data_IF_711288610591
#
_entry.id   IF_711288610591
#
_cell.length_a   1.000
_cell.length_b   1.000
_cell.length_c   1.000
_cell.angle_alpha   90.00
_cell.angle_beta   90.00
_cell.angle_gamma   90.00
#
_symmetry.space_group_name_H-M   'P 1'
#
loop_
_entity.id
_entity.type
_entity.pdbx_description
1 polymer ?
#
# COMPACT_ATOMS: atom_id res chain seq x y z
N UNK A 1 56.19 5.55 46.03
CA UNK A 1 55.17 4.43 46.12
C UNK A 1 53.93 4.91 45.86
N UNK A 2 53.15 4.03 45.84
CA UNK A 2 51.98 4.30 44.32
C UNK A 2 50.93 5.49 45.21
N UNK A 3 50.74 6.10 44.02
CA UNK A 3 49.40 7.00 43.77
C UNK A 3 47.90 5.90 44.25
N UNK A 4 47.48 7.07 44.81
CA UNK A 4 45.36 6.45 44.12
C UNK A 4 44.72 8.36 44.38
N UNK A 5 44.40 7.91 43.21
CA UNK A 5 43.12 9.30 42.80
C UNK A 5 42.15 8.97 43.92
N UNK A 6 41.62 10.51 43.98
CA UNK A 6 40.50 10.25 44.59
C UNK A 6 39.00 9.91 44.33
N UNK A 7 38.52 9.36 45.44
CA UNK A 7 37.12 8.75 44.94
C UNK A 7 36.30 9.53 44.26
N UNK A 8 35.80 9.33 43.14
CA UNK A 8 34.53 9.58 42.67
C UNK A 8 33.36 8.87 43.49
N UNK A 9 32.78 9.02 44.50
CA UNK A 9 31.88 7.90 45.11
C UNK A 9 30.37 8.63 44.65
N UNK A 10 30.37 7.68 43.89
CA UNK A 10 28.69 7.94 43.39
C UNK A 10 28.02 8.05 44.91
N UNK A 11 27.22 8.37 45.43
CA UNK A 11 26.07 8.05 46.40
C UNK A 11 25.44 6.64 46.91
N UNK A 12 25.60 6.25 47.58
CA UNK A 12 24.77 4.86 47.24
C UNK A 12 23.39 5.15 46.50
N UNK A 13 22.90 5.95 47.31
CA UNK A 13 21.29 6.49 46.55
C UNK A 13 21.16 6.17 45.26
N UNK A 14 22.73 6.27 44.36
CA UNK A 14 22.45 6.50 42.82
C UNK A 14 22.31 4.94 42.43
N UNK A 15 23.00 4.19 43.13
CA UNK A 15 22.53 2.65 42.77
C UNK A 15 21.36 2.35 41.77
N UNK A 16 20.63 2.39 43.02
CA UNK A 16 19.12 2.05 42.94
C UNK A 16 18.07 3.17 41.39
N UNK A 17 18.65 4.00 41.41
CA UNK A 17 18.11 5.14 40.53
C UNK A 17 19.11 4.31 38.56
N UNK A 18 20.30 3.99 38.74
CA UNK A 18 21.01 3.82 37.79
C UNK A 18 20.49 1.96 37.56
N UNK A 19 20.09 1.25 38.08
CA UNK A 19 19.71 0.19 38.32
C UNK A 19 17.90 -0.22 37.83
N UNK A 20 17.15 1.03 37.95
CA UNK A 20 15.99 1.27 37.90
C UNK A 20 16.08 1.90 35.89
N UNK A 21 17.20 2.70 35.75
CA UNK A 21 17.21 3.08 34.15
C UNK A 21 17.22 1.94 33.46
N UNK A 22 18.55 1.09 34.08
CA UNK A 22 19.15 0.14 33.13
C UNK A 22 17.64 -0.83 32.47
N UNK A 23 16.81 -0.83 33.65
CA UNK A 23 15.82 -1.69 33.66
C UNK A 23 14.74 -1.37 32.56
N UNK A 24 14.54 -0.36 32.50
CA UNK A 24 13.62 0.31 31.40
C UNK A 24 14.34 0.71 30.24
N UNK A 25 15.22 0.58 30.03
CA UNK A 25 16.09 0.91 28.62
C UNK A 25 16.04 -0.78 28.42
N UNK A 26 16.22 -1.98 29.21
CA UNK A 26 15.85 -3.23 28.60
C UNK A 26 14.73 -3.57 28.53
N UNK A 27 13.68 -2.96 29.36
CA UNK A 27 12.58 -3.12 28.40
C UNK A 27 11.88 -2.65 27.38
N UNK A 28 12.67 -1.21 26.78
CA UNK A 28 12.45 -0.32 25.70
C UNK A 28 13.23 -1.20 24.29
N UNK A 29 14.25 -1.96 25.32
CA UNK A 29 15.15 -2.48 24.18
C UNK A 29 14.14 -3.72 23.42
N UNK A 30 13.77 -4.34 24.15
CA UNK A 30 12.53 -5.47 23.95
C UNK A 30 11.35 -5.05 23.20
N UNK A 31 10.98 -4.21 23.77
CA UNK A 31 9.86 -3.56 22.92
C UNK A 31 10.15 -2.87 21.21
N UNK A 32 11.33 -2.41 20.98
CA UNK A 32 12.30 -2.29 19.63
C UNK A 32 12.19 -3.73 18.81
N UNK A 33 13.00 -4.40 19.84
CA UNK A 33 13.10 -5.56 18.92
C UNK A 33 11.52 -6.15 18.84
N UNK A 34 10.83 -6.35 19.84
CA UNK A 34 9.59 -7.39 19.49
C UNK A 34 9.01 -6.48 17.95
N UNK A 35 8.91 -4.98 18.15
CA UNK A 35 8.52 -4.04 16.68
C UNK A 35 9.27 -4.41 15.70
N UNK A 36 10.75 -4.35 15.96
CA UNK A 36 11.47 -4.55 14.31
C UNK A 36 11.64 -6.14 13.92
N UNK A 37 11.43 -7.16 15.05
CA UNK A 37 11.02 -8.44 14.35
C UNK A 37 9.80 -9.16 13.95
N UNK A 38 8.74 -8.73 14.62
CA UNK A 38 7.38 -8.52 13.18
C UNK A 38 7.32 -7.78 12.29
N UNK A 39 7.77 -8.70 11.54
CA UNK A 39 7.47 -8.92 10.18
C UNK A 39 7.75 -8.12 8.86
N UNK A 40 8.39 -7.98 7.81
CA UNK A 40 8.24 -8.36 7.00
C UNK A 40 6.99 -8.00 6.42
N UNK A 41 6.53 -7.06 4.93
CA UNK A 41 5.09 -6.89 4.95
C UNK A 41 4.55 -8.02 3.88
N UNK A 42 4.58 -8.88 4.43
CA UNK A 42 3.00 -9.99 3.81
C UNK A 42 2.18 -9.06 3.61
N UNK A 43 1.46 -8.84 2.60
CA UNK A 43 1.01 -8.34 2.13
C UNK A 43 -0.62 -8.61 2.88
N UNK A 44 -0.88 -7.56 3.32
CA UNK A 44 -2.16 -7.34 4.56
C UNK A 44 -3.05 -7.16 3.04
N UNK A 45 -3.38 -7.75 2.33
CA UNK A 45 -4.28 -7.43 1.82
C UNK A 45 -6.17 -7.86 2.93
N UNK A 46 -6.37 -6.56 2.84
CA UNK A 46 -7.82 -6.75 3.63
C UNK A 46 -8.86 -6.82 2.47
N UNK A 47 -9.35 -7.74 2.17
CA UNK A 47 -10.88 -7.80 1.46
C UNK A 47 -11.58 -7.21 2.49
N UNK A 48 -12.54 -6.17 1.99
CA UNK A 48 -13.57 -5.91 2.22
C UNK A 48 -14.52 -6.12 1.60
N UNK A 49 -14.58 -7.61 1.89
CA UNK A 49 -15.81 -8.30 1.23
C UNK A 49 -15.97 -9.05 0.13
N UNK A 50 -16.43 -10.18 -0.15
CA UNK A 50 -16.79 -11.15 -1.40
C UNK A 50 -15.81 -11.79 -2.45
N UNK A 51 -15.65 -12.86 -2.14
CA UNK A 51 -14.95 -14.00 -2.97
C UNK A 51 -13.59 -13.92 -3.82
N UNK A 52 -12.74 -14.56 -2.81
CA UNK A 52 -11.49 -15.54 -3.15
C UNK A 52 -10.16 -15.51 -4.40
N UNK A 53 -10.94 -14.03 -5.34
CA UNK A 53 -9.54 -13.18 -5.50
C UNK A 53 -10.04 -11.91 -5.98
N UNK A 54 -9.67 -10.92 -5.34
CA UNK A 54 -9.89 -9.67 -5.49
C UNK A 54 -9.56 -9.22 -6.99
N UNK A 55 -10.49 -8.74 -7.86
CA UNK A 55 -10.03 -8.46 -8.88
C UNK A 55 -8.99 -7.59 -9.19
N UNK A 56 -8.60 -6.66 -8.27
CA UNK A 56 -7.47 -5.80 -8.31
C UNK A 56 -6.05 -6.61 -7.92
N UNK A 57 -6.29 -7.63 -7.42
CA UNK A 57 -4.95 -8.46 -7.01
C UNK A 57 -4.97 -9.28 -8.49
N UNK A 58 -5.64 -10.06 -9.15
CA UNK A 58 -6.00 -10.47 -11.05
C UNK A 58 -5.54 -9.37 -12.01
N UNK A 59 -5.61 -8.47 -11.54
CA UNK A 59 -4.99 -7.21 -12.27
C UNK A 59 -3.62 -7.01 -12.15
N UNK A 60 -3.11 -7.22 -11.00
CA UNK A 60 -1.36 -6.61 -10.86
C UNK A 60 -1.13 -7.76 -11.17
N UNK A 61 -1.17 -8.76 -10.93
CA UNK A 61 -0.89 -10.31 -11.88
C UNK A 61 -0.97 -10.73 -13.20
N UNK A 62 -1.42 -9.86 -13.50
CA UNK A 62 -2.22 -10.03 -15.52
C UNK A 62 -0.74 -9.53 -16.38
N UNK A 63 -0.73 -10.68 -16.77
CA UNK A 63 0.73 -10.61 -17.98
C UNK A 63 0.59 -9.43 -19.05
N UNK A 64 1.00 -8.46 -19.44
CA UNK A 64 1.03 -7.60 -20.34
C UNK A 64 1.64 -7.87 -21.62
N UNK A 65 1.36 -7.79 -22.60
CA UNK A 65 1.65 -7.69 -24.07
C UNK A 65 3.40 -8.17 -24.28
N UNK A 66 3.95 -7.48 -23.06
CA UNK A 66 5.48 -7.83 -22.78
C UNK A 66 6.02 -9.15 -22.31
N UNK A 67 5.02 -9.66 -22.11
CA UNK A 67 5.29 -10.90 -20.58
C UNK A 67 5.78 -10.66 -19.74
N UNK A 68 5.36 -9.22 -19.35
CA UNK A 68 5.69 -8.29 -17.36
C UNK A 68 4.17 -7.98 -17.11
N UNK A 69 4.04 -8.81 -15.92
CA UNK A 69 3.56 -8.00 -14.99
C UNK A 69 3.18 -6.72 -14.55
N UNK A 70 1.49 -6.37 -14.27
CA UNK A 70 0.98 -4.88 -13.94
C UNK A 70 2.30 -4.67 -12.86
N UNK A 71 2.05 -5.04 -11.93
CA UNK A 71 2.86 -4.92 -11.02
C UNK A 71 4.55 -4.86 -11.07
N UNK A 72 4.80 -5.22 -11.91
CA UNK A 72 6.73 -4.99 -11.95
C UNK A 72 6.54 -3.95 -13.21
N UNK A 73 5.69 -3.70 -13.54
CA UNK A 73 5.69 -2.74 -14.69
C UNK A 73 5.31 -0.94 -13.70
N UNK A 74 4.69 -1.32 -12.60
CA UNK A 74 4.28 -0.71 -11.56
C UNK A 74 5.93 -0.28 -10.87
N UNK A 75 6.46 -1.16 -10.51
CA UNK A 75 7.89 -1.06 -9.48
C UNK A 75 9.15 -0.27 -10.57
N UNK A 76 8.97 -0.58 -11.73
CA UNK A 76 9.84 -0.15 -12.54
C UNK A 76 9.19 1.54 -13.03
N UNK A 77 8.20 1.70 -13.16
CA UNK A 77 7.49 2.96 -13.97
C UNK A 77 7.93 4.25 -12.49
N UNK A 78 8.27 3.81 -11.42
CA UNK A 78 8.16 5.04 -10.71
C UNK A 78 9.66 5.74 -10.64
N UNK A 79 10.43 5.03 -11.31
CA UNK A 79 11.81 5.62 -12.12
C UNK A 79 11.89 6.16 -13.33
N UNK A 80 10.94 5.80 -14.13
CA UNK A 80 11.29 5.81 -15.99
C UNK A 80 10.18 6.14 -16.42
N UNK A 81 9.98 7.52 -16.97
CA UNK A 81 9.00 7.95 -17.50
C UNK A 81 8.30 6.99 -19.04
N UNK A 82 9.48 6.17 -19.75
CA UNK A 82 8.74 5.52 -21.14
C UNK A 82 7.73 4.68 -20.30
N UNK A 83 8.25 4.18 -19.00
CA UNK A 83 7.50 2.46 -18.46
C UNK A 83 6.02 3.26 -18.07
N UNK A 84 5.96 4.50 -17.33
CA UNK A 84 4.78 5.16 -17.12
C UNK A 84 3.65 5.34 -18.16
N UNK A 85 4.24 5.45 -19.47
CA UNK A 85 3.39 5.58 -20.44
C UNK A 85 3.08 4.29 -21.13
N UNK A 86 4.08 3.24 -20.53
CA UNK A 86 3.30 1.76 -21.34
C UNK A 86 2.65 1.56 -19.89
N UNK A 87 2.49 1.15 -19.18
CA UNK A 87 1.93 1.44 -17.80
C UNK A 87 0.35 1.85 -17.80
N UNK A 88 0.07 3.20 -18.76
CA UNK A 88 -0.86 3.40 -19.00
C UNK A 88 -1.76 3.37 -20.04
N UNK A 89 -1.02 2.36 -21.09
CA UNK A 89 -1.87 1.76 -22.10
C UNK A 89 -1.96 0.75 -21.63
N UNK A 90 -1.24 -0.42 -21.16
CA UNK A 90 -1.73 -1.54 -20.85
C UNK A 90 -3.18 -1.24 -19.61
N UNK A 91 -2.69 -0.43 -18.52
CA UNK A 91 -3.82 -0.58 -17.74
C UNK A 91 -5.54 -0.11 -18.27
N UNK A 92 -5.10 0.48 -19.44
CA UNK A 92 -6.46 1.15 -20.51
C UNK A 92 -7.22 -0.02 -20.86
N UNK A 93 -5.82 -1.35 -21.12
CA UNK A 93 -6.87 -2.32 -21.90
C UNK A 93 -6.79 -3.04 -21.15
N UNK A 94 -6.67 -3.06 -19.57
CA UNK A 94 -7.19 -4.28 -19.15
C UNK A 94 -8.77 -3.49 -18.38
N UNK A 95 -8.79 -2.34 -18.16
CA UNK A 95 -9.57 -1.68 -17.50
C UNK A 95 -11.02 -1.98 -18.54
N UNK A 96 -10.90 -1.71 -20.08
CA UNK A 96 -11.62 -1.71 -20.88
C UNK A 96 -12.48 -3.56 -20.85
N UNK A 97 -11.87 -4.50 -20.21
CA UNK A 97 -12.39 -6.24 -19.97
C UNK A 97 -13.39 -6.10 -18.83
N UNK A 98 -12.98 -5.64 -18.41
CA UNK A 98 -13.81 -5.31 -17.02
C UNK A 98 -15.45 -4.94 -17.18
N UNK A 99 -15.88 -5.65 -16.82
CA UNK A 99 -17.35 -5.55 -16.82
C UNK A 99 -18.23 -4.47 -16.72
N UNK A 100 -19.08 -3.62 -17.33
CA UNK A 100 -19.81 -1.90 -16.95
C UNK A 100 -21.25 -2.73 -17.22
N UNK A 101 -22.03 -1.97 -15.98
CA UNK A 101 -23.30 -1.41 -16.24
C UNK A 101 -23.84 -0.97 -17.83
N UNK A 102 -24.74 -1.88 -18.40
CA UNK A 102 -25.02 -1.03 -19.57
C UNK A 102 -25.83 -0.13 -19.62
N UNK A 103 -26.40 0.34 -18.65
CA UNK A 103 -27.87 1.33 -19.02
C UNK A 103 -27.03 2.56 -18.46
N UNK A 104 -26.15 2.66 -17.51
CA UNK A 104 -25.79 4.31 -16.93
C UNK A 104 -23.74 4.08 -17.48
N UNK A 105 -23.47 5.55 -17.16
CA UNK A 105 -22.61 6.10 -17.68
C UNK A 105 -20.94 5.66 -15.89
N UNK A 106 -20.64 4.48 -16.46
CA UNK A 106 -19.90 3.77 -15.18
C UNK A 106 -18.92 3.65 -15.89
N UNK A 107 -17.53 3.54 -15.15
CA UNK A 107 -15.91 3.44 -15.45
C UNK A 107 -15.46 2.79 -14.48
N UNK A 108 -14.64 1.95 -15.11
CA UNK A 108 -13.35 1.64 -14.12
C UNK A 108 -12.61 2.42 -13.57
N UNK A 109 -11.93 2.82 -12.53
CA UNK A 109 -10.59 3.78 -12.60
C UNK A 109 -10.06 2.87 -11.66
N UNK A 110 -8.66 3.17 -11.61
CA UNK A 110 -7.52 2.64 -11.14
C UNK A 110 -6.59 3.74 -10.38
N UNK A 111 -6.22 4.57 -9.33
CA UNK A 111 -5.67 5.53 -8.75
C UNK A 111 -4.50 4.31 -8.07
N UNK A 112 -3.53 5.37 -8.38
CA UNK A 112 -2.08 4.49 -7.89
C UNK A 112 -1.47 6.04 -7.38
N UNK A 113 -1.45 5.55 -5.87
CA UNK A 113 -0.30 6.80 -5.03
C UNK A 113 0.92 6.10 -4.58
N UNK A 114 1.99 6.95 -4.77
CA UNK A 114 3.15 6.40 -3.78
C UNK A 114 3.17 7.53 -2.41
N UNK A 115 3.61 6.91 -1.64
CA UNK A 115 3.56 7.73 -0.37
C UNK A 115 2.42 9.07 -0.02
N UNK A 116 1.19 8.16 -0.34
CA UNK A 116 -0.28 9.36 -0.68
C UNK A 116 0.46 10.63 -1.58
N UNK A 117 1.24 10.64 -2.57
CA UNK A 117 1.03 11.53 -3.67
C UNK A 117 0.67 10.54 -5.05
N UNK A 118 -0.18 11.62 -5.63
CA UNK A 118 -0.79 11.01 -6.99
C UNK A 118 0.23 10.50 -7.99
N UNK A 119 0.25 9.37 -8.27
CA UNK A 119 1.13 8.85 -9.34
C UNK A 119 0.74 8.87 -10.42
N UNK A 120 -0.44 8.15 -10.69
CA UNK A 120 -1.08 7.74 -12.32
C UNK A 120 -2.44 7.78 -11.21
N UNK A 121 -4.00 8.14 -12.66
CA UNK A 121 -4.63 8.14 -12.17
C UNK A 121 -5.43 7.65 -13.75
N UNK A 122 -6.40 7.03 -14.23
CA UNK A 122 -6.62 6.22 -15.57
C UNK A 122 -7.93 6.98 -15.80
N UNK A 123 -9.09 7.30 -15.12
CA UNK A 123 -10.61 7.61 -14.95
C UNK A 123 -10.61 9.11 -15.02
N UNK A 124 -11.16 9.86 -15.49
CA UNK A 124 -12.08 11.43 -15.30
C UNK A 124 -12.98 11.02 -13.67
N UNK A 125 -12.29 11.94 -12.67
CA UNK A 125 -13.80 11.39 -11.73
C UNK A 125 -14.98 12.43 -11.44
N UNK A 126 -15.87 11.66 -12.13
CA UNK A 126 -17.32 12.77 -12.53
C UNK A 126 -17.49 13.29 -11.35
N UNK A 127 -17.49 14.30 -10.86
CA UNK A 127 -18.68 15.04 -10.08
C UNK A 127 -19.95 14.77 -9.49
N UNK A 128 -19.99 13.93 -8.63
CA UNK A 128 -21.78 13.29 -8.20
C UNK A 128 -21.57 12.20 -8.34
N UNK A 129 -20.38 11.59 -8.97
CA UNK A 129 -20.45 9.46 -9.11
C UNK A 129 -20.10 9.21 -7.54
N UNK A 130 -20.67 8.25 -7.66
CA UNK A 130 -20.45 7.09 -6.83
C UNK A 130 -19.44 6.70 -6.82
N UNK A 131 -18.57 5.80 -5.92
CA UNK A 131 -17.56 4.77 -5.99
C UNK A 131 -18.30 3.28 -5.77
N UNK A 132 -18.06 2.34 -6.42
CA UNK A 132 -18.78 0.85 -6.03
C UNK A 132 -17.39 -0.09 -6.20
N UNK A 133 -17.55 -1.26 -5.53
CA UNK A 133 -16.80 -2.08 -5.34
C UNK A 133 -15.36 -1.77 -5.30
N UNK A 134 -14.75 -1.10 -4.57
CA UNK A 134 -13.36 -0.22 -3.98
C UNK A 134 -12.64 -1.27 -3.77
N UNK A 135 -11.87 -2.17 -4.76
CA UNK A 135 -10.63 -2.86 -3.94
C UNK A 135 -9.29 -1.82 -4.01
N UNK A 136 -8.42 -2.01 -2.76
CA UNK A 136 -7.38 -1.95 -2.90
C UNK A 136 -6.26 -2.23 -2.48
N UNK A 137 -4.74 -2.52 -3.25
CA UNK A 137 -3.53 -3.62 -2.94
C UNK A 137 -2.29 -2.26 -2.38
N UNK A 138 -1.45 -2.73 -1.35
CA UNK A 138 -0.09 -2.37 -1.57
C UNK A 138 0.82 -3.05 -2.21
N UNK A 139 1.67 -2.30 -2.96
CA UNK A 139 2.81 -2.72 -3.69
C UNK A 139 4.36 -2.21 -2.85
N UNK A 140 5.05 -2.80 -2.49
CA UNK A 140 6.45 -2.23 -2.04
C UNK A 140 7.32 -2.01 -3.26
N UNK A 141 8.01 -1.12 -3.45
CA UNK A 141 8.73 -0.27 -4.22
C UNK A 141 10.10 -0.95 -4.02
N UNK A 142 10.89 -1.01 -4.95
CA UNK A 142 12.79 -1.22 -4.77
C UNK A 142 12.97 0.34 -4.03
N UNK A 143 12.63 1.27 -4.21
CA UNK A 143 12.94 2.35 -3.23
C UNK A 143 12.95 2.06 -1.97
N UNK A 144 12.06 1.57 -1.39
CA UNK A 144 11.44 1.24 -0.17
C UNK A 144 10.30 1.95 0.19
N UNK A 145 9.80 2.77 -0.45
CA UNK A 145 8.35 3.01 -0.93
C UNK A 145 7.23 2.31 -0.97
N UNK A 146 5.96 2.52 -0.80
CA UNK A 146 4.97 1.56 -1.07
C UNK A 146 3.96 2.42 -1.89
N UNK A 147 3.53 1.94 -2.46
CA UNK A 147 2.76 2.16 -3.64
C UNK A 147 0.93 1.76 -3.57
N UNK A 148 -0.07 2.15 -3.10
CA UNK A 148 -1.18 1.98 -3.12
C UNK A 148 -1.96 2.12 -4.08
N UNK A 149 -2.57 1.01 -4.60
CA UNK A 149 -3.58 1.39 -5.86
C UNK A 149 -5.07 1.35 -5.53
N UNK A 150 -6.14 1.73 -5.88
CA UNK A 150 -6.84 1.50 -5.58
C UNK A 150 -8.33 1.07 -7.18
N UNK A 151 -8.78 0.04 -7.35
CA UNK A 151 -9.37 -0.18 -8.38
C UNK A 151 -11.13 0.00 -7.56
N UNK A 152 -11.58 1.29 -8.85
CA UNK A 152 -13.30 1.19 -8.06
C UNK A 152 -14.10 1.59 -9.62
N UNK A 153 -15.57 1.14 -9.37
CA UNK A 153 -15.94 1.54 -10.36
C UNK A 153 -16.90 2.88 -10.27
N UNK A 154 -16.36 3.75 -10.43
CA UNK A 154 -17.10 5.06 -10.46
C UNK A 154 -18.64 5.21 -11.55
N UNK A 155 -19.85 5.60 -11.02
CA UNK A 155 -20.82 5.53 -11.73
C UNK A 155 -21.67 6.78 -11.46
N UNK A 156 -22.26 7.51 -12.36
CA UNK A 156 -23.27 8.54 -12.00
C UNK A 156 -24.31 8.31 -12.43
N UNK A 157 -25.41 8.31 -11.24
CA UNK A 157 -26.55 8.35 -11.50
C UNK A 157 -27.04 6.74 -11.10
N UNK A 158 -25.95 5.73 -11.19
CA UNK A 158 -26.36 4.29 -10.68
C UNK A 158 -26.96 3.98 -9.56
N UNK A 159 -28.15 2.92 -9.20
CA UNK A 159 -28.21 2.69 -8.15
C UNK A 159 -27.36 1.47 -7.49
N UNK A 160 -27.40 0.84 -6.29
CA UNK A 160 -26.75 -0.52 -6.10
C UNK A 160 -27.41 -2.15 -6.48
N UNK A 161 -28.59 -1.47 -7.21
CA UNK A 161 -29.12 -2.40 -7.92
C UNK A 161 -28.59 -2.69 -9.60
N UNK A 162 -28.61 -1.45 -9.59
CA UNK A 162 -28.12 -1.35 -11.48
C UNK A 162 -26.98 -1.76 -11.23
N UNK A 163 -25.46 -1.59 -10.25
CA UNK A 163 -24.45 -2.02 -10.07
C UNK A 163 -24.85 -3.67 -10.06
N UNK A 164 -25.23 -4.19 -9.42
CA UNK A 164 -25.55 -5.94 -9.04
C UNK A 164 -25.96 -6.59 -10.39
N UNK A 165 -26.34 -6.04 -10.85
CA UNK A 165 -27.31 -6.84 -12.22
C UNK A 165 -26.42 -7.11 -13.44
N UNK A 166 -25.20 -6.30 -13.38
CA UNK A 166 -24.27 -6.11 -14.50
C UNK A 166 -22.69 -5.81 -14.50
N UNK A 167 -22.17 -6.22 -13.06
CA UNK A 167 -20.88 -6.39 -12.34
C UNK A 167 -20.69 -7.76 -12.06
#
# INVERSE_FOLDING_TARGET
MFNKKGDLGLPIYFLPTVAFFAIILFIFSIFFFVIGVTKNPNLVINPESFSDESKITTLVKTQTSQNISIAEIIISSAKDQTKKELLEKELKILLSKLPKPEARDANWNLDIKIENQDFLNTGIKTVGAKDYYKQSIIIPLESKKLAKLDLYLNCYGCSIEDIRRNA
#
